data_IF_659312699762
#
_entry.id   IF_659312699762
#
_cell.length_a   1.000
_cell.length_b   1.000
_cell.length_c   1.000
_cell.angle_alpha   90.00
_cell.angle_beta   90.00
_cell.angle_gamma   90.00
#
_symmetry.space_group_name_H-M   'P 1'
#
loop_
_entity.id
_entity.type
_entity.pdbx_description
1 polymer ?
#
# COMPACT_ATOMS: atom_id res chain seq x y z
N UNK A 1 56.00 37.10 -43.31
CA UNK A 1 55.83 35.98 -44.30
C UNK A 1 54.45 35.27 -43.94
N UNK A 2 54.03 35.21 -45.50
CA UNK A 2 52.51 35.05 -45.38
C UNK A 2 52.27 33.57 -44.86
N UNK A 3 51.21 33.81 -44.52
CA UNK A 3 49.94 32.86 -45.45
C UNK A 3 48.78 32.98 -44.29
N UNK A 4 47.30 33.36 -44.84
CA UNK A 4 46.07 33.19 -44.35
C UNK A 4 45.71 31.95 -45.24
N UNK A 5 44.49 31.14 -44.86
CA UNK A 5 43.74 30.94 -45.52
C UNK A 5 42.33 30.70 -44.68
N UNK A 6 41.50 30.60 -45.44
CA UNK A 6 39.86 31.03 -44.71
C UNK A 6 39.13 29.79 -45.43
N UNK A 7 37.61 29.63 -44.82
CA UNK A 7 36.80 28.96 -45.38
C UNK A 7 36.92 27.40 -45.22
N UNK A 8 35.94 26.22 -44.58
CA UNK A 8 34.52 25.21 -44.92
C UNK A 8 33.96 25.41 -43.37
N UNK A 9 33.15 26.09 -43.01
CA UNK A 9 31.85 25.96 -43.40
C UNK A 9 31.13 24.80 -43.32
N UNK A 10 31.18 23.64 -41.79
CA UNK A 10 29.64 23.08 -42.27
C UNK A 10 28.79 23.12 -41.20
N UNK A 11 28.02 23.17 -41.21
CA UNK A 11 25.93 23.66 -40.74
C UNK A 11 26.31 22.04 -39.95
N UNK A 12 26.25 22.29 -38.72
CA UNK A 12 25.16 21.13 -37.98
C UNK A 12 24.46 22.24 -37.50
N UNK A 13 23.16 22.01 -37.74
CA UNK A 13 21.61 22.92 -37.40
C UNK A 13 21.36 22.06 -35.32
N UNK A 14 21.95 22.70 -34.31
CA UNK A 14 21.30 22.21 -32.96
C UNK A 14 19.98 23.20 -33.09
N UNK A 15 19.46 22.16 -33.80
CA UNK A 15 17.77 22.09 -33.53
C UNK A 15 17.24 22.13 -32.15
N UNK A 16 17.34 23.28 -31.69
CA UNK A 16 16.66 23.86 -30.24
C UNK A 16 15.57 22.78 -29.52
N UNK A 17 15.59 21.85 -29.18
CA UNK A 17 14.31 21.01 -28.76
C UNK A 17 14.11 21.71 -27.36
N UNK A 18 13.87 22.62 -27.17
CA UNK A 18 12.97 23.03 -25.72
C UNK A 18 12.39 22.48 -25.04
N UNK A 19 12.95 21.26 -24.46
CA UNK A 19 12.55 20.61 -23.29
C UNK A 19 11.84 21.38 -22.56
N UNK A 20 10.39 22.42 -23.31
CA UNK A 20 9.96 22.58 -21.53
C UNK A 20 9.44 21.66 -20.57
N UNK A 21 10.40 21.49 -19.80
CA UNK A 21 10.04 20.89 -18.42
C UNK A 21 9.30 21.83 -17.48
N UNK A 22 8.31 21.40 -17.74
CA UNK A 22 7.04 21.89 -16.61
C UNK A 22 7.20 21.27 -15.56
N UNK A 23 8.86 21.58 -14.76
CA UNK A 23 8.52 21.31 -13.33
C UNK A 23 7.35 21.48 -12.89
N UNK A 24 6.55 20.59 -12.79
CA UNK A 24 5.91 21.18 -10.99
C UNK A 24 6.53 20.70 -10.02
N UNK A 25 6.80 21.93 -9.66
CA UNK A 25 6.90 21.88 -8.19
C UNK A 25 5.94 21.92 -7.51
N UNK A 26 6.05 20.86 -6.99
CA UNK A 26 4.84 20.78 -5.48
C UNK A 26 5.55 21.73 -4.69
N UNK A 27 5.29 23.02 -4.81
CA UNK A 27 5.81 24.16 -3.66
C UNK A 27 4.53 23.52 -2.65
N UNK A 28 4.51 22.56 -1.76
CA UNK A 28 3.75 22.54 -0.31
C UNK A 28 4.02 23.75 0.21
N UNK A 29 3.52 25.24 0.71
CA UNK A 29 3.03 25.92 1.87
C UNK A 29 1.92 24.87 2.10
N UNK A 30 2.60 23.59 3.16
CA UNK A 30 2.01 23.02 3.98
C UNK A 30 0.41 23.66 4.48
N UNK A 31 -0.82 24.02 3.55
CA UNK A 31 -2.36 24.03 4.73
C UNK A 31 -2.37 22.62 5.17
N UNK A 32 -2.23 23.13 6.14
CA UNK A 32 -2.71 21.49 7.25
C UNK A 32 -4.08 21.23 6.63
N UNK A 33 -4.07 19.66 6.37
CA UNK A 33 -5.02 18.59 6.36
C UNK A 33 -6.29 19.44 7.11
N UNK A 34 -7.47 19.73 6.60
CA UNK A 34 -8.84 19.59 7.37
C UNK A 34 -9.42 18.60 7.73
N UNK A 35 -9.49 18.39 8.94
CA UNK A 35 -10.43 17.39 9.74
C UNK A 35 -11.93 16.97 9.07
N UNK A 36 -11.72 16.20 7.89
CA UNK A 36 -13.00 14.96 7.66
C UNK A 36 -13.86 14.28 8.39
N UNK A 37 -13.38 14.07 9.70
CA UNK A 37 -14.02 13.04 10.65
C UNK A 37 -15.21 13.06 10.34
N UNK A 38 -16.06 14.08 10.42
CA UNK A 38 -17.78 14.37 9.91
C UNK A 38 -18.11 13.54 9.31
N UNK A 39 -17.71 13.52 8.03
CA UNK A 39 -18.09 12.84 6.52
C UNK A 39 -18.39 11.42 6.77
N UNK A 40 -17.33 11.02 7.75
CA UNK A 40 -17.72 8.92 7.98
C UNK A 40 -18.33 8.88 9.45
N UNK A 41 -18.73 7.78 9.17
CA UNK A 41 -19.41 7.05 10.07
C UNK A 41 -18.72 5.87 10.43
N UNK A 42 -18.88 5.67 12.40
CA UNK A 42 -18.13 4.97 12.91
C UNK A 42 -19.07 3.97 13.65
N UNK A 43 -18.97 2.81 13.81
CA UNK A 43 -20.11 2.10 14.71
C UNK A 43 -18.95 1.54 15.66
N UNK A 44 -17.68 1.20 15.48
CA UNK A 44 -16.92 1.40 16.53
C UNK A 44 -16.45 -0.50 17.01
N UNK A 45 -17.40 -1.18 16.01
CA UNK A 45 -17.20 -2.77 15.92
C UNK A 45 -16.30 -3.02 15.52
N UNK A 46 -15.64 -4.54 16.35
CA UNK A 46 -14.11 -4.97 15.65
C UNK A 46 -14.74 -6.00 14.81
N UNK A 47 -14.31 -6.06 13.14
CA UNK A 47 -14.63 -7.05 12.28
C UNK A 47 -14.00 -8.08 12.58
N UNK A 48 -12.09 -7.92 12.97
CA UNK A 48 -11.45 -9.15 13.96
C UNK A 48 -11.08 -8.60 15.26
N UNK A 49 -10.61 -9.01 16.14
CA UNK A 49 -9.88 -8.33 17.27
C UNK A 49 -9.52 -9.77 17.99
N UNK A 50 -8.66 -10.05 18.95
CA UNK A 50 -7.74 -10.82 20.02
C UNK A 50 -6.40 -11.51 19.43
N UNK A 51 -5.94 -10.83 17.83
CA UNK A 51 -4.38 -11.50 17.58
C UNK A 51 -3.81 -10.33 18.15
N UNK A 52 -2.42 -10.80 17.79
CA UNK A 52 -1.11 -10.49 18.38
C UNK A 52 -0.78 -8.96 17.87
N UNK A 53 -0.79 -8.79 16.81
CA UNK A 53 -0.48 -7.85 16.04
C UNK A 53 -0.86 -8.02 14.04
N UNK A 54 -2.23 -7.89 13.71
CA UNK A 54 -2.52 -7.68 12.05
C UNK A 54 -2.98 -6.49 11.90
N UNK A 55 -2.81 -6.34 10.55
CA UNK A 55 -3.25 -4.94 9.85
C UNK A 55 -3.65 -5.52 8.21
N UNK A 56 -3.75 -4.11 7.36
CA UNK A 56 -3.77 -4.50 6.01
C UNK A 56 -5.19 -4.92 5.84
N UNK A 57 -6.31 -5.18 6.35
CA UNK A 57 -7.37 -5.86 5.79
C UNK A 57 -8.04 -5.62 4.31
N UNK A 58 -7.32 -5.82 3.32
CA UNK A 58 -7.80 -5.69 2.30
C UNK A 58 -9.06 -6.85 1.92
N UNK A 59 -10.17 -6.11 1.49
CA UNK A 59 -11.50 -7.21 1.18
C UNK A 59 -12.07 -6.83 -0.61
N UNK A 60 -11.93 -7.64 -1.07
CA UNK A 60 -13.27 -8.23 -2.11
C UNK A 60 -14.39 -8.21 -2.29
N UNK A 61 -15.52 -7.95 -2.78
CA UNK A 61 -16.89 -8.50 -2.90
C UNK A 61 -16.95 -8.68 -4.23
N UNK A 62 -17.39 -10.11 -3.96
CA UNK A 62 -17.88 -10.94 -5.15
C UNK A 62 -19.53 -11.60 -5.15
N UNK A 63 -20.32 -10.67 -5.34
CA UNK A 63 -21.86 -10.86 -4.82
C UNK A 63 -21.73 -12.22 -5.07
N UNK A 64 -21.78 -13.10 -6.61
CA UNK A 64 -22.65 -14.43 -6.61
C UNK A 64 -21.63 -15.53 -5.54
N UNK A 65 -20.97 -15.09 -5.00
CA UNK A 65 -20.24 -15.87 -4.15
C UNK A 65 -20.79 -16.49 -2.75
N UNK A 66 -21.19 -17.55 -2.59
CA UNK A 66 -21.57 -17.92 -1.39
C UNK A 66 -20.92 -17.15 0.20
N UNK A 67 -20.08 -16.76 -0.17
CA UNK A 67 -18.89 -16.14 0.68
C UNK A 67 -18.65 -14.70 -0.32
N UNK A 68 -19.75 -13.84 -0.33
CA UNK A 68 -19.48 -12.66 -0.70
C UNK A 68 -18.54 -11.56 -0.69
N UNK A 69 -17.93 -11.28 0.31
CA UNK A 69 -16.62 -10.72 1.17
C UNK A 69 -15.51 -11.70 1.18
N UNK A 70 -14.37 -11.57 0.81
CA UNK A 70 -13.18 -12.28 0.94
C UNK A 70 -12.22 -10.92 1.14
N UNK A 71 -11.07 -11.51 1.85
CA UNK A 71 -10.41 -10.68 2.63
C UNK A 71 -9.08 -11.06 2.64
N UNK A 72 -8.26 -10.43 2.41
CA UNK A 72 -6.71 -11.07 3.01
C UNK A 72 -5.98 -9.61 3.73
N UNK A 73 -5.06 -10.15 4.50
CA UNK A 73 -4.08 -9.43 5.49
C UNK A 73 -2.93 -9.94 6.02
N UNK A 74 -2.51 -9.43 7.14
CA UNK A 74 -1.26 -9.87 7.37
C UNK A 74 -0.80 -9.68 8.99
N UNK A 75 -0.07 -10.40 9.35
CA UNK A 75 1.00 -9.71 10.43
C UNK A 75 1.31 -11.29 11.48
N UNK A 76 1.40 -11.13 12.84
CA UNK A 76 1.53 -11.78 13.90
C UNK A 76 -0.13 -12.01 14.59
N UNK A 77 -0.12 -13.68 14.42
CA UNK A 77 -1.90 -13.80 14.73
C UNK A 77 -1.74 -13.96 16.46
N UNK A 78 -0.67 -14.80 17.11
CA UNK A 78 -0.67 -15.41 18.77
C UNK A 78 0.37 -14.57 19.19
N UNK A 79 1.40 -14.99 18.92
CA UNK A 79 3.51 -14.67 19.11
C UNK A 79 3.81 -13.59 18.10
N UNK A 80 4.88 -13.08 18.91
CA UNK A 80 5.33 -11.92 17.65
C UNK A 80 6.06 -12.71 16.53
N UNK A 81 6.25 -12.61 15.43
CA UNK A 81 6.70 -13.23 14.76
C UNK A 81 5.97 -14.73 14.08
N UNK A 82 5.05 -15.14 14.74
CA UNK A 82 4.29 -16.50 14.37
C UNK A 82 4.65 -17.55 15.32
N UNK A 83 5.78 -17.38 16.09
CA UNK A 83 6.67 -18.13 16.70
C UNK A 83 5.78 -19.37 17.38
N UNK A 84 4.78 -19.13 17.57
CA UNK A 84 3.85 -20.48 17.87
C UNK A 84 3.39 -21.69 16.86
N UNK A 85 3.67 -21.13 15.51
CA UNK A 85 3.38 -22.01 14.51
C UNK A 85 4.67 -23.46 14.03
N UNK A 86 4.65 -24.07 14.42
CA UNK A 86 5.62 -25.19 13.65
C UNK A 86 5.85 -25.16 12.75
N UNK A 87 7.23 -24.94 12.36
CA UNK A 87 7.99 -25.10 11.27
C UNK A 87 7.66 -23.68 10.01
N UNK A 88 7.30 -22.86 10.96
CA UNK A 88 7.24 -21.64 10.49
C UNK A 88 8.44 -20.93 10.35
N UNK A 89 9.00 -20.25 9.46
CA UNK A 89 10.00 -19.61 8.85
C UNK A 89 9.69 -17.63 8.91
N UNK A 90 10.00 -16.74 9.17
CA UNK A 90 10.28 -15.91 8.76
C UNK A 90 8.97 -15.18 10.59
N UNK A 91 8.44 -13.91 9.87
CA UNK A 91 8.06 -12.91 10.90
C UNK A 91 6.31 -12.98 10.55
N UNK A 92 6.27 -11.95 9.75
CA UNK A 92 5.42 -11.50 8.86
C UNK A 92 4.57 -12.67 8.10
N UNK A 93 3.26 -12.78 7.85
CA UNK A 93 2.46 -14.00 7.24
C UNK A 93 1.19 -13.13 6.61
N UNK A 94 0.66 -13.38 5.61
CA UNK A 94 -0.32 -13.33 4.80
C UNK A 94 -1.70 -14.35 5.02
N UNK A 95 -2.58 -13.86 6.10
CA UNK A 95 -4.13 -14.64 6.47
C UNK A 95 -5.06 -13.94 5.03
N UNK A 96 -6.20 -15.22 5.30
CA UNK A 96 -7.28 -14.96 4.94
C UNK A 96 -8.55 -14.86 5.26
N UNK A 97 -9.49 -14.55 5.31
CA UNK A 97 -11.11 -14.33 6.29
C UNK A 97 -11.92 -14.13 4.77
N UNK A 98 -13.27 -14.71 5.32
CA UNK A 98 -13.88 -14.14 4.24
C UNK A 98 -15.50 -14.08 5.45
N UNK A 99 -16.90 -14.12 4.60
CA UNK A 99 -17.62 -13.65 5.10
C UNK A 99 -18.87 -13.24 4.28
N UNK A 100 -20.35 -13.70 4.68
CA UNK A 100 -21.75 -13.77 4.29
C UNK A 100 -22.34 -11.99 4.51
N UNK A 101 -21.99 -11.41 4.94
CA UNK A 101 -22.05 -9.87 5.52
C UNK A 101 -20.45 -9.31 5.69
N UNK A 102 -20.79 -8.10 5.42
CA UNK A 102 -19.72 -6.89 5.51
C UNK A 102 -19.60 -6.86 7.26
N UNK A 103 -20.41 -7.16 7.52
CA UNK A 103 -20.24 -6.91 9.45
C UNK A 103 -19.75 -7.95 10.09
N UNK A 104 -19.54 -9.45 9.27
CA UNK A 104 -19.17 -10.43 9.63
C UNK A 104 -20.61 -11.12 9.87
N UNK A 105 -20.42 -12.69 11.05
CA UNK A 105 -19.30 -12.74 11.36
C UNK A 105 -18.12 -13.33 10.25
N UNK A 106 -16.84 -13.01 10.28
CA UNK A 106 -15.49 -12.88 9.59
C UNK A 106 -15.17 -14.55 9.98
N UNK A 107 -15.16 -15.64 8.82
CA UNK A 107 -14.36 -16.49 8.92
C UNK A 107 -12.41 -16.51 8.49
N UNK A 108 -11.96 -17.23 9.56
CA UNK A 108 -10.57 -16.92 9.05
C UNK A 108 -9.60 -18.22 9.09
N UNK A 109 -9.21 -18.48 7.39
CA UNK A 109 -8.56 -19.50 6.96
C UNK A 109 -7.67 -20.36 8.31
N UNK A 110 -7.96 -21.63 8.52
CA UNK A 110 -7.81 -22.65 9.79
C UNK A 110 -6.57 -23.67 8.80
N UNK A 111 -6.41 -23.38 7.73
CA UNK A 111 -5.59 -24.80 7.25
C UNK A 111 -6.27 -25.95 6.78
N UNK A 112 -5.77 -26.72 5.28
CA UNK A 112 -6.09 -27.65 5.53
C UNK A 112 -8.07 -27.98 4.64
N UNK A 113 -7.99 -26.61 4.33
CA UNK A 113 -9.96 -26.29 3.79
C UNK A 113 -10.84 -26.22 4.98
N UNK A 114 -9.85 -25.58 6.08
CA UNK A 114 -10.82 -25.37 6.60
C UNK A 114 -10.79 -24.00 7.49
N UNK A 115 -11.90 -23.49 7.73
CA UNK A 115 -12.42 -21.84 8.19
C UNK A 115 -12.57 -22.03 9.65
N UNK A 116 -11.96 -20.65 10.69
CA UNK A 116 -12.69 -20.55 11.87
C UNK A 116 -13.44 -19.84 11.86
N UNK A 117 -14.37 -20.20 12.34
CA UNK A 117 -15.57 -19.09 12.86
C UNK A 117 -16.32 -18.88 14.56
N UNK A 118 -15.18 -19.40 14.94
CA UNK A 118 -15.15 -18.57 16.42
C UNK A 118 -14.18 -17.21 16.83
N UNK A 119 -13.53 -16.76 15.91
CA UNK A 119 -12.64 -15.55 16.25
C UNK A 119 -11.48 -16.01 17.15
N UNK A 120 -10.90 -16.90 16.83
CA UNK A 120 -9.79 -17.22 17.64
C UNK A 120 -8.62 -17.81 17.07
N UNK A 121 -7.77 -16.68 16.96
CA UNK A 121 -6.46 -16.67 16.71
C UNK A 121 -5.50 -18.04 16.73
N UNK A 122 -5.56 -18.56 17.63
CA UNK A 122 -5.06 -19.81 17.59
C UNK A 122 -5.07 -20.81 16.68
N UNK A 123 -6.11 -20.87 15.85
CA UNK A 123 -6.48 -21.39 14.93
C UNK A 123 -6.26 -21.11 13.57
N UNK A 124 -6.07 -19.44 13.59
CA UNK A 124 -5.58 -19.49 12.24
C UNK A 124 -4.24 -19.74 11.92
N UNK A 125 -4.14 -20.33 10.18
CA UNK A 125 -3.17 -20.60 9.47
C UNK A 125 -2.87 -19.39 8.44
N UNK A 126 -1.75 -19.15 8.64
CA UNK A 126 -0.99 -18.36 7.12
C UNK A 126 -1.27 -18.97 5.57
N UNK A 127 -1.75 -18.15 5.16
CA UNK A 127 -1.66 -18.81 3.43
C UNK A 127 -0.43 -18.55 2.70
N UNK A 128 0.37 -17.33 3.38
CA UNK A 128 1.56 -17.07 2.64
C UNK A 128 2.48 -16.86 3.61
N UNK A 129 3.91 -17.87 3.54
CA UNK A 129 4.92 -17.15 4.42
C UNK A 129 6.07 -17.28 3.65
N UNK A 130 7.49 -16.80 3.98
CA UNK A 130 8.35 -16.19 3.31
C UNK A 130 8.91 -18.07 2.71
N UNK A 131 9.66 -17.86 1.25
CA UNK A 131 10.33 -18.58 0.73
C UNK A 131 11.66 -19.03 0.71
N UNK A 132 12.52 -18.08 1.44
CA UNK A 132 14.09 -18.22 2.17
C UNK A 132 14.78 -17.41 0.74
N UNK A 133 14.46 -16.69 0.06
CA UNK A 133 15.56 -15.93 -0.68
C UNK A 133 15.46 -14.61 -0.16
N UNK A 134 16.73 -13.74 -0.93
CA UNK A 134 17.53 -12.72 -0.46
C UNK A 134 16.26 -11.69 0.20
N UNK A 135 15.09 -11.75 -1.08
CA UNK A 135 14.24 -10.47 -0.80
C UNK A 135 12.61 -11.28 -0.21
N UNK A 136 13.02 -12.58 0.41
CA UNK A 136 11.89 -13.11 0.79
C UNK A 136 12.03 -14.11 1.44
N UNK A 137 12.31 -13.47 2.83
CA UNK A 137 12.78 -14.51 3.88
C UNK A 137 12.29 -14.36 5.52
N UNK A 138 12.14 -12.90 5.56
CA UNK A 138 11.57 -12.90 6.63
C UNK A 138 10.01 -12.14 6.98
N UNK A 139 9.70 -10.95 5.84
CA UNK A 139 8.25 -10.38 5.86
C UNK A 139 7.45 -10.64 4.57
N UNK A 140 6.38 -11.17 4.26
CA UNK A 140 5.89 -11.35 3.79
C UNK A 140 3.97 -10.62 4.09
N UNK A 141 3.76 -9.63 3.57
CA UNK A 141 2.42 -8.53 3.80
C UNK A 141 2.13 -7.44 3.20
N UNK A 142 1.33 -6.72 3.11
CA UNK A 142 0.33 -5.68 3.07
C UNK A 142 0.05 -6.13 1.66
N UNK A 143 -0.96 -7.70 1.43
CA UNK A 143 -1.67 -7.83 0.75
C UNK A 143 -2.82 -7.22 -0.41
N UNK A 144 -2.61 -6.89 -1.71
CA UNK A 144 -3.13 -5.94 -2.74
C UNK A 144 -3.77 -7.20 -3.11
N UNK A 145 -5.04 -6.90 -2.87
CA UNK A 145 -5.88 -8.61 -4.10
C UNK A 145 -7.06 -8.24 -5.09
N UNK A 146 -6.99 -7.95 -6.47
CA UNK A 146 -8.04 -7.92 -7.50
C UNK A 146 -8.30 -8.71 -8.27
N UNK A 147 -9.18 -9.12 -8.63
CA UNK A 147 -9.54 -10.02 -9.55
C UNK A 147 -10.30 -9.89 -11.05
N UNK A 148 -9.54 -10.41 -11.98
CA UNK A 148 -9.88 -10.00 -13.54
C UNK A 148 -10.27 -10.95 -14.45
N UNK A 149 -11.38 -10.91 -14.13
CA UNK A 149 -11.98 -12.18 -15.30
C UNK A 149 -12.40 -12.94 -13.47
N UNK A 150 -11.69 -14.31 -14.36
CA UNK A 150 -11.58 -15.42 -13.82
C UNK A 150 -10.39 -15.56 -12.67
N UNK A 151 -8.87 -14.59 -12.55
CA UNK A 151 -8.13 -15.27 -12.12
C UNK A 151 -8.09 -13.89 -10.60
N UNK A 152 -7.66 -13.93 -9.59
CA UNK A 152 -7.00 -13.42 -9.17
C UNK A 152 -5.90 -13.03 -8.85
N UNK A 153 -5.11 -11.34 -8.54
CA UNK A 153 -4.22 -11.24 -8.92
C UNK A 153 -3.78 -10.66 -7.67
N UNK A 154 -2.52 -11.02 -7.12
CA UNK A 154 -2.24 -9.97 -5.74
C UNK A 154 -0.90 -9.43 -5.85
N UNK A 155 -0.20 -7.80 -5.68
CA UNK A 155 0.83 -7.86 -5.29
C UNK A 155 1.12 -7.37 -3.84
N UNK A 156 1.88 -8.21 -3.39
CA UNK A 156 2.26 -8.16 -1.70
C UNK A 156 3.88 -7.69 -1.46
N UNK A 157 4.05 -7.21 -0.27
CA UNK A 157 5.22 -6.96 0.46
C UNK A 157 6.36 -8.20 0.76
N UNK A 158 7.41 -8.09 0.21
CA UNK A 158 8.61 -8.97 0.83
C UNK A 158 9.74 -8.49 1.00
N UNK A 159 10.62 -8.94 1.50
CA UNK A 159 11.82 -8.42 2.20
C UNK A 159 12.75 -9.65 2.93
N UNK A 160 13.76 -9.69 2.58
CA UNK A 160 14.72 -10.49 3.58
C UNK A 160 16.05 -9.94 3.41
N UNK A 161 17.34 -10.45 3.75
CA UNK A 161 18.42 -10.25 4.40
C UNK A 161 19.53 -9.91 3.42
N UNK A 162 18.80 -9.36 2.51
CA UNK A 162 20.01 -8.47 1.31
C UNK A 162 20.99 -9.61 0.82
N UNK A 163 21.87 -8.81 0.83
CA UNK A 163 22.60 -9.77 -0.12
C UNK A 163 23.84 -9.80 0.99
N UNK A 164 24.31 -9.97 2.32
CA UNK A 164 24.94 -10.32 2.76
C UNK A 164 24.02 -11.86 3.69
N UNK A 165 23.19 -11.72 3.61
CA UNK A 165 22.21 -12.55 3.94
C UNK A 165 22.15 -13.11 5.67
N UNK A 166 22.19 -11.55 5.78
CA UNK A 166 22.27 -11.88 7.92
C UNK A 166 21.75 -10.91 8.06
N UNK A 167 20.24 -11.20 9.20
CA UNK A 167 19.21 -10.23 9.19
C UNK A 167 19.71 -8.62 9.94
N UNK A 168 19.09 -8.40 9.40
CA UNK A 168 19.05 -6.90 9.93
C UNK A 168 19.34 -6.51 11.54
N UNK A 169 20.20 -4.98 11.58
CA UNK A 169 20.38 -5.01 12.97
C UNK A 169 21.29 -5.70 13.88
N UNK A 170 21.68 -6.66 13.08
CA UNK A 170 22.76 -7.75 13.75
C UNK A 170 24.23 -7.13 13.73
N UNK A 171 24.68 -7.59 14.58
CA UNK A 171 26.38 -6.86 14.56
C UNK A 171 27.12 -7.16 13.73
N UNK A 172 26.59 -8.50 12.37
CA UNK A 172 27.61 -8.57 11.20
C UNK A 172 27.11 -8.05 10.25
N UNK A 173 25.52 -7.46 10.06
CA UNK A 173 24.92 -7.66 8.96
C UNK A 173 25.46 -5.46 8.31
N UNK A 174 25.47 -5.48 6.96
CA UNK A 174 26.02 -4.54 6.51
C UNK A 174 25.57 -4.11 5.01
N UNK A 175 24.29 -4.29 5.13
CA UNK A 175 23.59 -3.94 3.95
C UNK A 175 21.81 -3.70 4.03
N UNK A 176 21.52 -4.51 5.63
CA UNK A 176 20.12 -4.41 6.22
C UNK A 176 19.05 -4.88 5.44
N UNK A 177 17.79 -4.58 5.20
CA UNK A 177 16.91 -5.64 4.47
C UNK A 177 16.89 -4.93 3.48
N UNK A 178 16.62 -6.02 2.05
CA UNK A 178 15.92 -5.62 1.05
C UNK A 178 14.56 -5.75 0.75
N UNK A 179 13.99 -4.35 0.68
CA UNK A 179 12.63 -4.44 0.40
C UNK A 179 12.10 -4.61 -1.31
N UNK A 180 10.56 -5.44 -1.53
CA UNK A 180 10.00 -5.19 -2.93
C UNK A 180 9.32 -5.60 -2.86
N UNK A 181 8.17 -5.61 -3.87
CA UNK A 181 6.90 -5.98 -4.04
C UNK A 181 6.93 -7.00 -5.22
N UNK A 182 6.15 -7.90 -4.57
CA UNK A 182 6.26 -9.62 -5.93
C UNK A 182 4.57 -9.72 -5.70
N UNK A 183 4.81 -10.48 -6.77
CA UNK A 183 3.51 -10.77 -7.84
C UNK A 183 2.97 -12.13 -6.90
N UNK A 184 1.64 -12.15 -7.33
CA UNK A 184 1.07 -13.71 -7.25
C UNK A 184 -0.21 -13.67 -8.19
N UNK A 185 -1.03 -14.92 -8.70
CA UNK A 185 -2.08 -15.33 -9.37
C UNK A 185 -2.82 -16.36 -8.48
N UNK A 186 -3.80 -16.59 -8.61
CA UNK A 186 -4.82 -17.76 -8.44
C UNK A 186 -6.09 -17.68 -8.81
N UNK A 187 -6.71 -18.96 -8.97
CA UNK A 187 -8.30 -19.38 -9.78
C UNK A 187 -9.23 -19.04 -8.54
N UNK A 188 -8.92 -19.78 -6.93
CA UNK A 188 -9.98 -19.49 -5.92
C UNK A 188 -9.05 -18.68 -4.96
N UNK A 189 -7.84 -17.70 -4.76
CA UNK A 189 -7.77 -16.66 -3.68
C UNK A 189 -6.93 -17.76 -2.79
N UNK A 190 -6.85 -18.70 -2.83
CA UNK A 190 -5.84 -19.87 -1.37
C UNK A 190 -4.61 -20.30 -2.14
N UNK A 191 -5.29 -21.01 -3.46
CA UNK A 191 -3.53 -21.83 -3.90
C UNK A 191 -3.07 -19.91 -4.85
N UNK A 192 -1.90 -20.17 -4.61
CA UNK A 192 -1.06 -19.30 -5.69
C UNK A 192 0.00 -19.94 -6.40
N UNK A 193 0.48 -18.81 -7.42
CA UNK A 193 1.39 -18.88 -8.08
C UNK A 193 2.38 -17.70 -7.84
N UNK A 194 3.74 -17.61 -7.18
CA UNK A 194 4.25 -16.78 -7.15
C UNK A 194 4.83 -16.30 -8.53
N UNK A 195 5.42 -14.86 -8.23
CA UNK A 195 6.36 -14.18 -9.23
C UNK A 195 7.81 -15.07 -8.51
N UNK A 196 8.47 -15.30 -9.44
CA UNK A 196 9.94 -15.58 -9.25
C UNK A 196 10.87 -15.12 -8.90
N UNK A 197 10.36 -13.49 -9.26
CA UNK A 197 11.60 -12.81 -8.69
C UNK A 197 10.70 -11.31 -8.77
N UNK A 198 11.38 -10.34 -7.54
CA UNK A 198 9.96 -8.83 -7.63
C UNK A 198 9.94 -8.36 -9.01
N UNK A 199 8.50 -8.26 -8.59
CA UNK A 199 7.64 -7.49 -10.06
C UNK A 199 7.94 -5.69 -9.67
N UNK A 200 8.65 -5.77 -8.82
CA UNK A 200 8.60 -3.72 -8.50
C UNK A 200 10.16 -4.04 -7.83
N UNK A 201 11.39 -3.54 -7.80
CA UNK A 201 12.28 -3.10 -6.84
C UNK A 201 13.17 -2.51 -7.16
N UNK A 202 13.69 -1.31 -6.46
CA UNK A 202 14.81 -0.77 -6.48
C UNK A 202 16.52 -1.13 -6.71
N UNK A 203 16.94 -1.76 -7.80
CA UNK A 203 18.04 -2.47 -7.50
C UNK A 203 19.36 -1.82 -7.02
N UNK A 204 19.44 -0.87 -6.92
CA UNK A 204 20.13 0.28 -6.14
C UNK A 204 20.22 -0.20 -4.63
N UNK A 205 19.35 -0.59 -4.01
CA UNK A 205 19.27 -1.60 -2.26
C UNK A 205 20.04 -2.45 -2.43
N UNK A 206 19.97 -3.39 -3.15
CA UNK A 206 20.55 -4.74 -3.05
C UNK A 206 22.44 -4.43 -3.11
N UNK A 207 22.87 -4.65 -1.98
CA UNK A 207 24.10 -4.36 -1.23
C UNK A 207 24.30 -3.11 -1.04
N UNK A 208 23.12 -2.31 -1.23
CA UNK A 208 23.27 -0.71 -0.57
C UNK A 208 23.88 -0.58 0.85
N UNK A 209 23.99 0.78 0.88
CA UNK A 209 24.19 0.99 2.19
C UNK A 209 22.84 1.94 2.94
N UNK A 210 22.25 1.23 4.01
CA UNK A 210 21.72 2.38 4.74
C UNK A 210 21.84 3.52 5.11
N UNK A 211 21.43 4.51 5.18
CA UNK A 211 21.82 5.42 5.61
C UNK A 211 21.48 6.37 7.36
N UNK A 212 20.07 5.58 7.31
CA UNK A 212 20.09 5.61 8.74
C UNK A 212 18.75 4.59 9.07
N UNK A 213 19.05 3.79 9.63
CA UNK A 213 17.96 2.37 10.13
C UNK A 213 17.45 1.55 9.11
N UNK A 214 16.58 0.64 8.60
CA UNK A 214 16.13 -0.18 7.62
C UNK A 214 15.85 0.10 6.54
N UNK A 215 15.97 1.64 6.10
CA UNK A 215 15.22 2.30 4.99
C UNK A 215 16.67 2.57 3.93
N UNK A 216 16.34 2.59 2.57
CA UNK A 216 17.25 2.86 1.56
C UNK A 216 16.44 4.36 0.49
N UNK A 217 16.87 5.29 0.27
CA UNK A 217 16.58 6.05 -0.07
C UNK A 217 16.29 5.81 -1.60
N UNK A 218 15.49 6.20 -2.02
CA UNK A 218 14.41 5.74 -3.29
C UNK A 218 14.20 4.64 -3.49
N UNK A 219 14.49 3.74 -2.79
CA UNK A 219 14.40 2.22 -2.54
C UNK A 219 13.44 2.35 -1.75
N UNK A 220 13.09 0.80 -1.04
CA UNK A 220 12.23 0.74 0.15
C UNK A 220 10.93 0.21 -0.27
N UNK A 221 11.02 0.02 -1.54
CA UNK A 221 9.43 -0.14 -2.05
C UNK A 221 8.62 -1.39 -1.69
N UNK A 222 7.44 -0.78 -0.87
CA UNK A 222 6.59 -1.96 0.00
C UNK A 222 5.04 -1.36 -0.44
N UNK A 223 4.12 -2.22 0.41
CA UNK A 223 2.76 -1.51 0.91
C UNK A 223 1.72 -1.56 -0.78
N UNK A 224 2.36 -2.31 -1.71
CA UNK A 224 1.10 -2.37 -3.05
C UNK A 224 -0.17 -1.95 -2.29
N UNK A 225 -0.92 -1.01 -3.57
CA UNK A 225 -2.53 -1.12 -3.88
C UNK A 225 -2.14 -1.40 -4.89
N UNK A 226 -3.35 -2.26 -5.97
CA UNK A 226 -2.89 -2.77 -6.98
C UNK A 226 -4.42 -2.40 -7.25
N UNK A 227 -5.00 -1.93 -9.25
CA UNK A 227 -5.55 -1.79 -9.89
C UNK A 227 -5.50 -2.44 -11.03
N UNK A 228 -6.89 -2.81 -11.62
CA UNK A 228 -6.64 -3.39 -13.39
C UNK A 228 -7.88 -2.35 -13.59
N UNK A 229 -7.34 -1.04 -14.54
CA UNK A 229 -8.37 -0.22 -15.19
C UNK A 229 -7.70 0.71 -16.30
N UNK A 230 -8.32 0.88 -17.06
CA UNK A 230 -7.99 0.91 -18.81
C UNK A 230 -6.98 0.02 -19.40
N UNK A 231 -7.37 -1.19 -19.34
CA UNK A 231 -6.78 -2.34 -19.39
C UNK A 231 -5.57 -2.63 -19.64
N UNK A 232 -4.84 -1.83 -18.50
CA UNK A 232 -3.42 -2.06 -17.67
C UNK A 232 -3.76 -2.34 -16.07
N UNK A 233 -2.62 -2.91 -15.59
CA UNK A 233 -2.41 -2.90 -14.08
C UNK A 233 -1.92 -1.81 -13.70
N UNK A 234 -2.26 -1.37 -12.88
CA UNK A 234 -1.76 0.14 -12.15
C UNK A 234 -1.56 -0.30 -10.99
N UNK A 235 -0.32 -0.06 -10.15
CA UNK A 235 0.13 -0.04 -8.92
C UNK A 235 0.64 1.10 -8.36
N UNK A 236 -0.10 1.57 -6.77
CA UNK A 236 0.85 2.87 -5.87
C UNK A 236 1.25 1.90 -5.10
N UNK A 237 2.68 2.59 -4.17
CA UNK A 237 3.05 1.99 -3.35
C UNK A 237 4.24 2.94 -2.64
N UNK A 238 4.58 2.62 -1.65
CA UNK A 238 5.55 3.13 -0.59
C UNK A 238 7.07 3.11 -1.22
N UNK A 239 7.83 4.17 -1.09
CA UNK A 239 9.19 4.37 -1.26
C UNK A 239 9.92 5.47 -0.18
N UNK A 240 10.88 5.45 0.05
CA UNK A 240 11.27 5.90 0.82
C UNK A 240 12.05 7.14 0.33
N UNK A 241 12.37 8.43 1.06
CA UNK A 241 12.46 9.60 0.25
C UNK A 241 13.58 10.73 1.56
N UNK A 242 13.90 11.90 0.92
CA UNK A 242 14.50 12.57 1.76
C UNK A 242 13.21 13.05 3.02
N UNK A 243 11.95 13.12 2.61
CA UNK A 243 10.71 13.76 3.07
C UNK A 243 10.04 12.72 4.17
N UNK A 244 10.65 11.59 4.07
CA UNK A 244 10.14 10.14 4.85
C UNK A 244 9.21 9.36 3.79
N UNK A 245 8.63 8.16 3.84
CA UNK A 245 7.71 7.71 2.94
C UNK A 245 6.78 8.37 1.93
N UNK A 246 7.09 8.13 0.29
CA UNK A 246 5.88 8.69 -0.74
C UNK A 246 5.23 7.68 -0.89
N UNK A 247 4.34 8.16 -1.74
CA UNK A 247 3.39 6.91 -2.58
C UNK A 247 4.07 7.35 -4.24
N UNK A 248 4.56 6.18 -4.85
CA UNK A 248 4.88 5.57 -6.36
C UNK A 248 3.95 5.23 -6.86
N UNK A 249 4.06 5.28 -8.07
CA UNK A 249 3.45 4.87 -9.49
C UNK A 249 3.95 3.86 -10.16
N UNK A 250 3.55 2.55 -10.67
CA UNK A 250 3.91 1.73 -11.89
C UNK A 250 2.34 1.26 -12.67
N UNK A 251 3.00 0.59 -13.59
CA UNK A 251 1.94 -0.10 -14.64
C UNK A 251 2.62 -0.97 -15.75
N UNK A 252 1.80 -1.86 -15.56
CA UNK A 252 2.21 -2.94 -16.98
C UNK A 252 1.08 -3.59 -17.54
N UNK A 253 1.35 -3.48 -18.59
CA UNK A 253 0.59 -4.14 -20.08
C UNK A 253 0.74 -5.47 -20.38
N UNK A 254 2.02 -6.24 -19.35
CA UNK A 254 1.94 -7.42 -20.20
C UNK A 254 1.15 -8.62 -19.31
N UNK A 255 2.45 -9.64 -19.23
CA UNK A 255 2.47 -10.79 -17.97
C UNK A 255 2.84 -10.00 -16.26
N UNK A 256 1.47 -10.08 -15.86
CA UNK A 256 1.83 -9.65 -13.92
C UNK A 256 2.81 -9.90 -13.52
N UNK A 257 2.91 -11.23 -14.00
CA UNK A 257 4.25 -11.84 -12.66
C UNK A 257 5.47 -11.18 -13.37
N UNK A 258 5.65 -10.66 -14.21
CA UNK A 258 6.77 -10.83 -15.37
C UNK A 258 7.63 -9.41 -14.98
N UNK A 259 8.68 -9.31 -14.39
CA UNK A 259 8.67 -7.62 -13.94
C UNK A 259 9.57 -6.91 -15.10
N UNK A 260 10.03 -7.55 -16.21
CA UNK A 260 10.62 -6.06 -17.43
C UNK A 260 8.78 -5.94 -17.78
N UNK A 261 7.82 -6.12 -18.09
CA UNK A 261 6.46 -5.91 -18.37
C UNK A 261 5.97 -4.28 -17.63
N UNK A 262 6.62 -4.27 -15.91
CA UNK A 262 6.31 -3.16 -15.39
C UNK A 262 7.25 -2.43 -15.64
N UNK A 263 6.80 -0.85 -15.77
CA UNK A 263 7.34 0.56 -15.85
C UNK A 263 6.68 0.98 -14.79
N UNK A 264 7.76 1.54 -14.17
CA UNK A 264 8.01 3.21 -12.80
C UNK A 264 7.74 4.23 -13.75
N UNK A 265 7.03 4.72 -13.39
CA UNK A 265 6.11 6.04 -13.97
C UNK A 265 6.49 7.19 -12.66
N UNK A 266 6.44 6.96 -11.67
CA UNK A 266 6.07 7.92 -10.82
C UNK A 266 6.80 7.56 -9.33
N UNK A 267 8.18 7.75 -9.24
CA UNK A 267 9.29 7.52 -8.30
C UNK A 267 10.52 8.17 -8.14
N UNK A 268 11.89 8.19 -7.45
CA UNK A 268 12.49 9.01 -7.29
C UNK A 268 12.23 10.41 -6.42
N UNK A 269 13.01 11.02 -6.84
CA UNK A 269 12.33 12.65 -6.79
C UNK A 269 10.67 13.29 -7.31
N UNK A 270 10.00 12.41 -8.33
CA UNK A 270 8.60 12.94 -8.82
C UNK A 270 7.87 11.33 -8.07
N UNK A 271 6.92 11.89 -6.53
CA UNK A 271 6.37 10.87 -6.43
C UNK A 271 5.04 10.77 -6.63
N UNK A 272 4.25 10.18 -6.93
CA UNK A 272 2.45 10.59 -6.86
C UNK A 272 2.42 11.77 -5.40
N UNK A 273 2.48 11.56 -4.47
CA UNK A 273 2.67 12.05 -2.99
C UNK A 273 3.53 12.03 -2.09
N UNK A 274 3.95 12.86 -1.56
CA UNK A 274 5.07 12.86 -0.70
C UNK A 274 4.16 12.84 0.87
N UNK A 275 5.44 12.13 2.00
CA UNK A 275 4.70 12.09 2.94
C UNK A 275 3.62 11.19 3.03
N UNK A 276 3.33 10.28 2.37
CA UNK A 276 1.50 9.60 2.32
C UNK A 276 2.33 7.92 2.15
N UNK A 277 2.08 7.60 3.45
CA UNK A 277 2.63 6.19 3.45
C UNK A 277 1.86 5.19 3.20
N UNK A 278 1.64 3.91 3.35
CA UNK A 278 0.66 3.01 3.23
C UNK A 278 -0.77 3.39 2.20
N UNK A 279 -0.37 3.43 0.84
CA UNK A 279 -1.34 3.81 0.31
C UNK A 279 -2.52 2.55 -0.38
N UNK A 280 -3.61 3.24 0.08
CA UNK A 280 -4.86 2.22 -0.57
C UNK A 280 -5.86 2.74 -1.78
N UNK A 281 -5.68 2.53 -2.94
CA UNK A 281 -6.46 3.33 -4.31
C UNK A 281 -7.59 2.72 -4.66
N UNK A 282 -8.35 3.45 -4.62
CA UNK A 282 -10.01 2.83 -5.16
C UNK A 282 -10.28 3.87 -6.13
N UNK A 283 -11.13 3.81 -6.81
CA UNK A 283 -12.12 4.31 -7.91
C UNK A 283 -13.50 4.46 -8.17
N UNK A 284 -14.05 5.95 -7.40
CA UNK A 284 -15.61 5.72 -7.57
C UNK A 284 -16.19 6.71 -9.14
N UNK A 285 -16.78 6.13 -9.64
CA UNK A 285 -17.52 6.47 -11.07
C UNK A 285 -15.87 7.31 -11.54
N UNK A 286 -15.39 8.07 -12.14
CA UNK A 286 -14.22 8.35 -13.48
C UNK A 286 -12.95 8.95 -11.59
N UNK A 287 -13.36 9.14 -10.83
CA UNK A 287 -12.48 9.62 -9.85
C UNK A 287 -11.77 8.39 -8.82
N UNK A 288 -10.38 8.57 -8.51
CA UNK A 288 -9.57 7.69 -8.12
C UNK A 288 -9.79 8.86 -6.51
N UNK A 289 -10.00 8.03 -5.49
CA UNK A 289 -9.74 8.02 -3.98
C UNK A 289 -8.48 7.46 -3.60
N UNK A 290 -7.67 7.84 -2.67
CA UNK A 290 -6.47 7.18 -1.72
C UNK A 290 -6.52 7.42 -0.57
N UNK A 291 -6.32 6.83 0.28
CA UNK A 291 -6.02 6.20 2.20
C UNK A 291 -4.52 6.68 2.22
N UNK A 292 -4.28 6.93 3.14
CA UNK A 292 -2.80 7.11 4.28
C UNK A 292 -2.88 7.11 5.34
N UNK A 293 -1.83 7.32 6.33
CA UNK A 293 -1.86 7.18 7.36
C UNK A 293 -0.88 7.93 8.27
N UNK A 294 -0.38 8.80 7.44
CA UNK A 294 0.70 9.60 7.44
C UNK A 294 0.95 10.65 9.40
N UNK A 295 2.03 10.26 9.54
CA UNK A 295 2.22 10.81 11.08
C UNK A 295 2.34 12.28 11.37
N UNK A 296 3.29 12.79 12.74
CA UNK A 296 3.80 13.95 12.61
C UNK A 296 2.54 14.54 13.70
N UNK A 297 1.44 14.07 13.75
CA UNK A 297 0.16 15.21 14.68
C UNK A 297 0.60 15.33 16.05
N UNK A 298 1.51 14.30 16.33
CA UNK A 298 1.70 14.47 18.12
C UNK A 298 3.48 14.02 17.80
N UNK A 299 3.76 14.26 19.03
CA UNK A 299 5.48 14.17 19.18
C UNK A 299 5.80 12.51 19.69
N UNK A 300 5.45 11.63 18.67
CA UNK A 300 5.70 10.09 18.96
C UNK A 300 5.37 9.46 17.94
N UNK A 301 6.37 9.17 17.21
CA UNK A 301 6.38 8.13 16.18
C UNK A 301 5.55 7.07 15.57
N UNK A 302 4.76 6.95 17.24
CA UNK A 302 3.51 5.90 16.70
C UNK A 302 2.53 6.68 16.84
N UNK A 303 2.53 7.21 17.58
CA UNK A 303 1.11 8.32 18.22
C UNK A 303 0.38 9.40 16.90
N UNK A 304 -0.38 9.49 16.70
CA UNK A 304 -1.30 10.56 16.62
C UNK A 304 -1.40 10.17 14.71
N UNK A 305 -0.97 9.32 14.49
CA UNK A 305 -1.02 8.40 12.79
C UNK A 305 -2.88 8.94 12.57
N UNK A 306 -2.92 9.73 11.21
CA UNK A 306 -4.57 9.91 11.02
C UNK A 306 -4.72 8.88 9.54
N UNK A 307 -5.77 9.33 9.48
CA UNK A 307 -6.24 8.26 8.18
C UNK A 307 -6.34 9.68 7.13
N UNK A 308 -5.43 9.95 6.23
CA UNK A 308 -5.63 10.66 5.25
C UNK A 308 -6.21 10.19 4.15
N UNK A 309 -6.72 11.37 3.38
CA UNK A 309 -7.94 11.33 2.29
C UNK A 309 -6.67 12.56 0.96
N UNK A 310 -6.58 11.48 -0.38
CA UNK A 310 -6.65 12.40 -1.30
C UNK A 310 -7.77 11.61 -2.71
N UNK A 311 -7.53 12.72 -3.93
CA UNK A 311 -8.53 12.78 -4.36
C UNK A 311 -7.68 12.99 -6.29
N UNK A 312 -7.64 12.39 -6.75
CA UNK A 312 -7.21 12.59 -8.39
C UNK A 312 -8.33 12.17 -9.42
N UNK A 313 -7.90 12.38 -10.61
CA UNK A 313 -8.24 12.57 -12.04
C UNK A 313 -7.65 11.16 -13.11
N UNK A 314 -6.25 11.30 -12.22
CA UNK A 314 -5.62 10.57 -13.61
C UNK A 314 -5.05 9.36 -12.61
N UNK A 315 -4.86 9.28 -11.24
CA UNK A 315 -4.24 8.86 -10.84
C UNK A 315 -2.84 9.05 -10.13
N UNK A 316 -2.70 10.24 -10.41
CA UNK A 316 -1.28 10.14 -10.86
C UNK A 316 -0.74 11.83 -9.87
N UNK A 317 -1.80 12.70 -10.13
CA UNK A 317 -1.82 13.97 -9.70
C UNK A 317 -2.78 14.19 -9.03
N UNK A 318 -2.41 13.98 -7.24
CA UNK A 318 -3.04 13.85 -6.24
C UNK A 318 -3.57 15.18 -5.60
N UNK A 319 -4.89 15.31 -5.10
CA UNK A 319 -5.29 16.78 -3.93
C UNK A 319 -5.51 16.17 -2.51
N UNK A 320 -5.02 16.25 -1.60
CA UNK A 320 -5.16 16.12 -0.23
C UNK A 320 -6.43 16.74 0.41
N UNK A 321 -7.37 16.10 0.99
CA UNK A 321 -8.69 16.31 1.07
C UNK A 321 -8.90 16.77 2.39
N UNK A 322 -8.45 15.99 3.48
CA UNK A 322 -8.20 15.47 4.63
C UNK A 322 -8.06 14.61 5.59
N UNK A 323 -7.91 14.68 6.85
CA UNK A 323 -7.76 13.79 7.42
C UNK A 323 -9.27 13.09 8.66
N UNK A 324 -8.83 11.65 9.10
CA UNK A 324 -10.03 11.14 10.28
C UNK A 324 -9.09 11.51 11.38
N UNK A 325 -9.71 11.87 12.56
CA UNK A 325 -9.34 11.51 13.71
C UNK A 325 -9.47 9.71 14.14
N UNK A 326 -8.67 9.50 15.29
CA UNK A 326 -9.10 7.68 15.39
C UNK A 326 -9.91 8.21 16.38
N UNK A 327 -10.22 6.40 16.72
CA UNK A 327 -11.46 6.47 17.48
C UNK A 327 -10.92 6.70 18.79
N UNK A 328 -11.75 6.82 20.03
CA UNK A 328 -11.83 7.59 21.09
C UNK A 328 -11.15 6.69 21.85
N UNK A 329 -11.42 4.93 21.87
CA UNK A 329 -10.25 4.00 22.38
C UNK A 329 -8.85 3.47 21.85
N UNK A 330 -8.20 4.33 20.87
CA UNK A 330 -7.21 3.67 20.10
C UNK A 330 -6.45 5.35 19.86
N UNK A 331 -5.09 4.99 20.05
CA UNK A 331 -3.89 6.76 20.08
C UNK A 331 -3.91 6.70 18.65
N UNK A 332 -4.27 5.96 17.52
CA UNK A 332 -3.67 5.67 16.31
C UNK A 332 -4.73 4.79 15.02
N UNK A 333 -5.08 5.49 14.31
CA UNK A 333 -5.59 4.66 13.16
C UNK A 333 -4.73 4.66 11.98
N UNK A 334 -4.17 3.10 11.61
CA UNK A 334 -3.38 2.59 10.67
C UNK A 334 -3.76 1.77 9.59
N UNK A 335 -2.86 1.70 8.54
CA UNK A 335 -2.54 1.26 7.44
C UNK A 335 -4.28 1.05 6.71
N UNK A 336 -5.07 1.73 5.90
CA UNK A 336 -6.08 1.77 5.77
C UNK A 336 -6.50 0.75 4.67
N UNK A 337 -7.28 0.02 4.21
CA UNK A 337 -8.08 -0.63 3.21
C UNK A 337 -9.48 -0.24 2.72
N UNK A 338 -9.49 -0.12 1.51
CA UNK A 338 -10.64 0.82 0.86
C UNK A 338 -11.60 0.02 0.16
N UNK A 339 -12.99 -0.87 0.29
CA UNK A 339 -13.98 -1.04 -0.41
C UNK A 339 -15.00 0.05 -0.66
N UNK A 340 -15.47 0.26 -2.20
CA UNK A 340 -16.28 0.23 -2.67
C UNK A 340 -17.62 -0.50 -3.43
N UNK A 341 -18.55 -0.03 -2.55
CA UNK A 341 -20.04 -0.85 -2.88
C UNK A 341 -20.97 0.11 -3.38
N UNK A 342 -21.59 -0.44 -4.38
CA UNK A 342 -22.13 0.50 -5.75
C UNK A 342 -23.77 0.48 -4.93
N UNK A 343 -24.68 0.54 -4.11
CA UNK A 343 -25.87 0.29 -3.59
C UNK A 343 -26.94 1.25 -4.60
N UNK A 344 -27.35 0.73 -5.52
CA UNK A 344 -28.60 1.65 -6.37
C UNK A 344 -27.89 2.74 -7.27
N UNK A 345 -28.14 3.49 -6.62
CA UNK A 345 -27.41 5.21 -7.16
C UNK A 345 -26.78 6.06 -6.03
N UNK A 346 -26.08 5.00 -5.48
CA UNK A 346 -25.15 5.25 -3.67
C UNK A 346 -23.46 4.68 -4.30
N UNK A 347 -22.86 5.58 -4.01
CA UNK A 347 -21.24 4.41 -3.96
C UNK A 347 -21.26 4.84 -2.39
N UNK A 348 -20.61 3.98 -1.91
CA UNK A 348 -20.36 3.87 -0.62
C UNK A 348 -18.75 3.63 -0.60
N UNK A 349 -18.18 4.06 0.58
CA UNK A 349 -16.78 3.79 0.48
C UNK A 349 -16.58 3.30 2.14
N UNK A 350 -16.22 2.14 1.95
CA UNK A 350 -16.20 1.46 3.96
C UNK A 350 -14.81 1.27 3.71
N UNK A 351 -14.24 2.24 4.72
CA UNK A 351 -12.59 2.12 5.05
C UNK A 351 -11.88 1.18 6.05
N UNK A 352 -11.72 0.23 6.20
CA UNK A 352 -10.86 -0.59 7.09
C UNK A 352 -9.76 -0.24 7.69
N UNK A 353 -9.40 -0.18 8.95
CA UNK A 353 -7.77 -0.28 10.02
C UNK A 353 -7.58 -0.64 10.89
N UNK A 354 -6.76 -0.80 11.24
CA UNK A 354 -6.08 -1.05 12.15
C UNK A 354 -5.98 -0.48 13.73
N UNK A 355 -6.45 -0.53 14.55
CA UNK A 355 -6.43 0.29 16.49
C UNK A 355 -5.15 -0.38 16.84
N UNK A 356 -4.37 0.59 16.65
CA UNK A 356 -3.48 0.46 17.96
C UNK A 356 -3.84 -0.02 19.65
N UNK A 357 -2.08 -0.55 20.02
CA UNK A 357 -3.37 -0.78 21.79
C UNK A 357 -2.66 0.35 22.16
N UNK A 358 -1.36 0.56 22.16
CA UNK A 358 -0.98 1.81 22.59
C UNK A 358 -0.61 1.62 24.11
N UNK A 359 -0.77 2.81 24.88
CA UNK A 359 -0.49 2.81 26.40
C UNK A 359 0.51 3.93 26.58
N UNK A 360 0.88 4.43 27.72
CA UNK A 360 2.02 5.18 28.11
C UNK A 360 3.21 5.12 27.29
N UNK A 361 3.76 6.12 27.08
CA UNK A 361 5.13 6.26 26.50
C UNK A 361 6.75 5.30 27.02
N UNK A 362 6.44 5.23 28.34
CA UNK A 362 7.47 4.22 28.88
C UNK A 362 7.11 2.69 28.47
N UNK A 363 6.11 2.55 28.10
CA UNK A 363 5.96 1.02 28.05
C UNK A 363 4.34 1.32 26.45
N UNK A 364 5.37 1.58 25.53
CA UNK A 364 4.28 1.43 24.00
C UNK A 364 4.20 0.56 23.76
N UNK A 365 2.31 -0.03 23.54
CA UNK A 365 2.65 -0.97 22.61
C UNK A 365 2.01 -0.69 21.32
N UNK A 366 2.94 -0.54 20.26
CA UNK A 366 2.84 -0.06 18.78
C UNK A 366 2.01 -1.06 18.26
N UNK A 367 2.07 -2.75 18.79
CA UNK A 367 1.50 -3.59 17.98
C UNK A 367 -0.55 -3.21 17.98
N UNK A 368 -1.05 -3.76 16.96
CA UNK A 368 -2.62 -3.64 16.54
C UNK A 368 -3.42 -4.74 16.96
N UNK A 369 -4.22 -4.89 17.72
CA UNK A 369 -4.75 -6.08 17.85
C UNK A 369 -6.87 -6.44 17.79
N UNK A 370 -6.81 -5.40 16.82
CA UNK A 370 -8.42 -5.46 16.16
C UNK A 370 -8.43 -4.72 14.90
N UNK A 371 -9.48 -4.78 14.11
CA UNK A 371 -9.52 -4.33 12.84
C UNK A 371 -11.18 -3.70 13.01
N UNK A 372 -11.46 -2.46 12.25
CA UNK A 372 -12.85 -1.98 12.50
C UNK A 372 -12.61 -1.39 11.19
N UNK A 373 -14.07 -0.65 10.77
CA UNK A 373 -13.88 0.32 9.80
C UNK A 373 -15.24 1.45 9.93
N UNK A 374 -15.12 2.34 8.76
CA UNK A 374 -16.15 3.06 8.90
C UNK A 374 -16.20 3.18 7.63
N UNK A 375 -17.40 3.86 7.32
CA UNK A 375 -17.92 4.76 5.82
C UNK A 375 -18.92 5.58 5.72
N UNK A 376 -18.62 5.97 4.37
CA UNK A 376 -19.34 7.48 3.97
C UNK A 376 -19.62 7.04 2.36
N UNK A 377 -21.16 7.62 2.27
CA UNK A 377 -21.20 8.22 0.97
C UNK A 377 -20.52 8.92 0.30
N UNK A 378 -20.56 8.84 -1.44
CA UNK A 378 -19.61 9.60 -2.05
C UNK A 378 -20.86 10.16 -2.67
N UNK A 379 -21.75 11.35 -2.97
CA UNK A 379 -22.58 11.40 -3.76
C UNK A 379 -21.95 12.01 -4.81
N UNK A 380 -22.65 11.85 -6.46
CA UNK A 380 -22.21 12.11 -7.30
C UNK A 380 -21.76 13.98 -7.46
N UNK A 381 -22.46 13.99 -6.74
CA UNK A 381 -21.99 16.07 -6.42
C UNK A 381 -20.94 16.34 -6.50
N UNK A 382 -20.32 15.15 -5.09
CA UNK A 382 -18.74 15.47 -4.79
C UNK A 382 -17.93 15.18 -5.93
N UNK A 383 -18.23 14.48 -6.59
CA UNK A 383 -17.01 13.45 -7.44
C UNK A 383 -16.89 14.93 -8.78
N UNK A 384 -18.23 15.44 -8.80
CA UNK A 384 -18.57 16.84 -10.30
C UNK A 384 -17.53 17.89 -9.14
N UNK A 385 -17.88 18.11 -8.44
CA UNK A 385 -17.26 19.23 -7.61
C UNK A 385 -15.93 18.97 -8.19
N UNK A 386 -15.21 18.04 -7.65
CA UNK A 386 -13.74 17.35 -7.44
C UNK A 386 -13.11 17.66 -9.10
N UNK A 387 -14.14 17.17 -10.06
CA UNK A 387 -13.72 17.06 -11.19
C UNK A 387 -13.52 18.27 -11.86
N UNK A 388 -14.27 19.02 -11.88
CA UNK A 388 -14.33 20.83 -12.39
C UNK A 388 -13.32 21.62 -11.40
N UNK A 389 -12.83 21.24 -10.15
CA UNK A 389 -11.96 22.41 -9.46
C UNK A 389 -10.48 21.37 -9.95
N UNK A 390 -10.01 20.26 -10.35
CA UNK A 390 -8.69 19.98 -10.76
C UNK A 390 -8.66 19.79 -12.17
N UNK A 391 -9.59 20.00 -12.58
CA UNK A 391 -9.88 20.23 -14.36
C UNK A 391 -9.38 21.73 -14.46
N UNK A 392 -10.02 22.45 -13.95
CA UNK A 392 -9.50 24.36 -13.59
C UNK A 392 -8.23 24.64 -13.23
N UNK A 393 -7.76 23.70 -12.78
CA UNK A 393 -6.14 24.06 -12.54
C UNK A 393 -5.37 23.50 -13.39
N UNK A 394 -5.57 22.67 -13.84
CA UNK A 394 -4.74 21.94 -15.19
C UNK A 394 -5.23 23.10 -16.80
N UNK A 395 -5.85 23.86 -16.51
CA UNK A 395 -6.13 25.07 -17.45
C UNK A 395 -6.33 24.26 -18.65
N UNK A 396 -7.32 23.35 -18.52
CA UNK A 396 -8.07 22.58 -20.33
C UNK A 396 -9.19 23.79 -20.00
#
# INVERSE_FOLDING_TARGET
MYRINIISLLLFLISGVIFNSIGYTQTSTREKPKDISRLWQKNYKNVLSGFRNMYNFHVLYEPDSEYPFKAWFFGWAVEDCNRNIPDFKGCDAIFTARAKKLEGPWEVYAGGGKWDDTGNPKLWKPLFSTTGTYFDEWHNGDPSVIKVGKTYYMAYSATGHDKDRIPADTPNDTDGSFYCIMGAVSEDGIHWKRSEKPILAYIAELGGKDKAGDVTLWGTYHRPSIMYDDNKFKIWFDYWTPRGVAMGYAENYGDFLKPEDWKLIRVGENPCLWEFPNPDVVKVGNLYYAYADPGGYENHEWKGRKITEAVSCNGLDWQITGYVEPDPDTPAIHVPEALVMNEKDRSIIYLFYSCQIGGEASKYDFRYNRIRYMYREVPSSEIETYINDLSNKEGI
#
